data_IF_995482058247
#
_entry.id   IF_995482058247
#
_cell.length_a   1.000
_cell.length_b   1.000
_cell.length_c   1.000
_cell.angle_alpha   90.00
_cell.angle_beta   90.00
_cell.angle_gamma   90.00
#
_symmetry.space_group_name_H-M   'P 1'
#
loop_
_entity.id
_entity.type
_entity.pdbx_description
1 polymer ?
#
# COMPACT_ATOMS: atom_id res chain seq x y z
N UNK A 1 7.14 29.80 -0.74
CA UNK A 1 6.22 29.03 -0.64
C UNK A 1 6.30 27.82 0.64
N UNK A 2 5.53 28.04 1.55
CA UNK A 2 5.35 27.17 2.81
C UNK A 2 5.44 25.53 2.43
N UNK A 3 6.16 24.79 2.89
CA UNK A 3 6.14 23.61 2.78
C UNK A 3 4.49 22.75 2.98
N UNK A 4 4.94 23.53 4.56
CA UNK A 4 3.83 23.17 5.60
C UNK A 4 2.68 23.42 4.99
N UNK A 5 1.89 24.85 3.94
CA UNK A 5 1.15 24.57 3.82
C UNK A 5 0.63 23.84 2.63
N UNK A 6 1.74 23.74 1.60
CA UNK A 6 1.66 22.17 0.66
C UNK A 6 0.90 20.86 1.38
N UNK A 7 1.50 20.34 2.36
CA UNK A 7 1.40 19.39 3.31
C UNK A 7 -0.20 19.32 3.91
N UNK A 8 -0.60 20.83 4.47
CA UNK A 8 -2.10 20.51 4.48
C UNK A 8 -2.94 21.17 3.80
N UNK A 9 -3.19 21.53 2.72
CA UNK A 9 -3.85 21.34 1.53
C UNK A 9 -3.92 20.28 0.88
N UNK A 10 -2.54 18.78 0.41
CA UNK A 10 -2.64 18.28 -0.58
C UNK A 10 -2.28 16.60 0.53
N UNK A 11 -1.99 16.98 1.71
CA UNK A 11 -1.31 15.72 2.33
C UNK A 11 -2.59 14.48 2.51
N UNK A 12 -3.56 14.79 2.77
CA UNK A 12 -4.60 14.02 2.91
C UNK A 12 -5.56 13.27 1.10
N UNK A 13 -5.14 14.30 0.58
CA UNK A 13 -5.04 13.50 -1.07
C UNK A 13 -4.16 12.71 -1.45
N UNK A 14 -2.60 12.90 -0.89
CA UNK A 14 -1.61 12.72 -1.44
C UNK A 14 -2.07 11.12 -0.60
N UNK A 15 -2.11 11.59 1.02
CA UNK A 15 -2.54 9.86 1.60
C UNK A 15 -3.32 8.63 1.36
N UNK A 16 -4.53 9.24 0.26
CA UNK A 16 -5.34 8.81 -0.49
C UNK A 16 -5.02 7.98 -1.38
N UNK A 17 -4.49 9.07 -2.00
CA UNK A 17 -4.07 8.63 -3.30
C UNK A 17 -2.46 7.48 -3.15
N UNK A 18 -1.83 7.67 -2.50
CA UNK A 18 -0.89 7.14 -2.19
C UNK A 18 -1.28 5.55 -1.55
N UNK A 19 -1.98 5.63 -0.50
CA UNK A 19 -3.15 4.11 -0.46
C UNK A 19 -3.66 3.71 -0.79
N UNK A 20 -4.23 3.88 -2.12
CA UNK A 20 -5.18 3.24 -2.91
C UNK A 20 -4.58 2.62 -4.13
N UNK A 21 -3.14 2.83 -4.21
CA UNK A 21 -2.24 2.49 -5.26
C UNK A 21 -0.66 1.73 -4.51
N UNK A 22 -0.01 1.98 -3.16
CA UNK A 22 0.95 1.69 -3.31
C UNK A 22 1.23 2.47 -1.75
N UNK A 23 1.13 2.47 -0.67
CA UNK A 23 0.83 3.34 0.48
C UNK A 23 1.57 3.37 2.08
N UNK A 24 2.11 2.41 2.43
CA UNK A 24 2.94 2.29 3.64
C UNK A 24 3.99 2.93 4.02
N UNK A 25 4.70 3.54 2.88
CA UNK A 25 5.67 4.90 3.02
C UNK A 25 4.97 5.92 3.19
N UNK A 26 4.20 6.24 2.18
CA UNK A 26 2.93 7.27 2.43
C UNK A 26 2.56 7.43 3.41
N UNK A 27 1.96 6.26 4.30
CA UNK A 27 1.16 6.65 5.44
C UNK A 27 2.26 6.79 6.24
N UNK A 28 3.02 5.92 6.37
CA UNK A 28 4.32 6.31 7.27
C UNK A 28 4.59 7.73 7.50
N UNK A 29 5.04 8.24 6.35
CA UNK A 29 5.52 9.43 6.51
C UNK A 29 4.08 10.70 6.39
N UNK A 30 2.76 10.29 6.64
CA UNK A 30 1.49 11.58 7.12
C UNK A 30 1.78 10.66 8.58
N UNK A 31 1.55 9.51 9.33
CA UNK A 31 1.19 9.55 10.57
C UNK A 31 2.69 9.92 10.94
N UNK A 32 3.92 10.67 10.51
CA UNK A 32 5.45 11.37 11.31
C UNK A 32 4.60 12.76 10.88
N UNK A 33 4.04 13.44 9.87
CA UNK A 33 3.39 14.19 9.65
C UNK A 33 2.59 15.03 10.96
N UNK A 34 1.35 13.88 11.11
CA UNK A 34 0.86 14.24 11.93
C UNK A 34 1.17 14.44 13.22
N UNK A 35 2.41 13.58 13.67
CA UNK A 35 2.71 14.17 15.04
C UNK A 35 3.72 15.59 15.17
N UNK A 36 3.80 16.06 13.95
CA UNK A 36 4.51 17.24 13.73
C UNK A 36 3.49 18.27 13.77
N UNK A 37 2.02 18.30 13.37
CA UNK A 37 0.95 18.93 13.74
C UNK A 37 0.61 19.41 12.16
N UNK A 38 1.44 19.01 10.90
CA UNK A 38 1.44 19.28 9.79
C UNK A 38 -0.07 18.43 9.26
N UNK A 39 -0.50 17.26 10.06
CA UNK A 39 -1.97 16.76 9.71
C UNK A 39 -2.74 16.28 11.38
N UNK A 40 -3.93 15.79 11.02
CA UNK A 40 -4.22 15.39 12.01
C UNK A 40 -4.35 13.76 11.91
N UNK A 41 -3.80 12.96 13.09
CA UNK A 41 -3.79 11.71 13.06
C UNK A 41 -5.42 11.13 12.69
N UNK A 42 -6.38 11.29 12.87
CA UNK A 42 -7.77 10.40 13.43
C UNK A 42 -8.17 10.69 11.43
N UNK A 43 -8.09 11.70 10.93
CA UNK A 43 -8.40 12.15 9.45
C UNK A 43 -7.43 11.28 8.89
N UNK A 44 -5.97 11.39 8.65
CA UNK A 44 -4.85 10.35 8.52
C UNK A 44 -5.41 8.83 8.18
N UNK A 45 -6.05 8.20 9.57
CA UNK A 45 -6.33 6.75 9.45
C UNK A 45 -7.47 6.90 8.96
N UNK A 46 -8.28 7.69 9.10
CA UNK A 46 -9.72 7.74 8.03
C UNK A 46 -9.69 7.74 6.39
N UNK A 47 -8.52 8.88 6.16
CA UNK A 47 -8.32 8.44 4.78
C UNK A 47 -7.30 7.32 3.97
N UNK A 48 -6.61 6.96 4.90
CA UNK A 48 -5.67 5.80 4.45
C UNK A 48 -6.46 4.39 4.64
N UNK A 49 -7.72 4.25 5.27
CA UNK A 49 -8.29 2.94 5.46
C UNK A 49 -9.22 3.01 4.48
N UNK A 50 -9.56 4.44 3.76
CA UNK A 50 -10.75 4.17 2.60
C UNK A 50 -10.05 4.31 1.08
N UNK A 51 -9.08 4.94 0.91
CA UNK A 51 -8.13 4.64 0.08
C UNK A 51 -7.78 3.30 -0.47
N UNK A 52 -6.88 2.62 1.00
CA UNK A 52 -6.75 1.09 1.03
C UNK A 52 -7.89 -0.17 0.54
N UNK A 53 -8.87 0.60 1.51
CA UNK A 53 -10.05 -0.51 1.21
C UNK A 53 -10.76 -0.25 -0.42
N UNK A 54 -10.64 0.89 -0.75
CA UNK A 54 -11.34 0.98 -2.23
C UNK A 54 -10.41 0.57 -3.34
N UNK A 55 -8.76 0.20 -3.17
CA UNK A 55 -7.85 0.12 -4.06
C UNK A 55 -7.91 -1.13 -4.33
N UNK A 56 -8.31 -2.11 -2.68
CA UNK A 56 -8.64 -3.55 -2.48
C UNK A 56 -9.78 -4.15 -3.31
N UNK A 57 -10.53 -3.51 -2.68
CA UNK A 57 -12.00 -3.87 -3.72
C UNK A 57 -11.95 -3.76 -5.72
N UNK A 58 -11.07 -2.54 -5.92
CA UNK A 58 -11.06 -2.71 -7.31
C UNK A 58 -10.41 -3.92 -7.89
N UNK A 59 -9.57 -3.97 -7.03
CA UNK A 59 -8.19 -5.68 -7.53
C UNK A 59 -9.19 -6.56 -7.81
N UNK A 60 -9.80 -6.44 -6.18
CA UNK A 60 -11.26 -7.84 -6.24
C UNK A 60 -11.87 -7.90 -7.14
N UNK A 61 -12.54 -6.90 -7.78
CA UNK A 61 -13.40 -6.89 -8.96
C UNK A 61 -12.81 -6.97 -10.21
N UNK A 62 -11.66 -6.73 -10.78
CA UNK A 62 -11.03 -7.01 -11.61
C UNK A 62 -10.79 -8.20 -11.61
N UNK A 63 -10.14 -9.13 -10.16
CA UNK A 63 -9.57 -10.46 -10.57
C UNK A 63 -10.92 -10.97 -11.19
N UNK A 64 -12.69 -10.79 -10.26
CA UNK A 64 -14.04 -11.39 -9.96
C UNK A 64 -14.40 -11.11 -11.93
N UNK A 65 -14.11 -10.12 -12.70
CA UNK A 65 -14.28 -10.21 -13.74
C UNK A 65 -13.67 -10.27 -15.18
N UNK A 66 -12.27 -10.46 -14.63
CA UNK A 66 -11.08 -10.74 -16.08
C UNK A 66 -10.84 -11.88 -15.87
N UNK A 67 -10.65 -12.61 -14.68
CA UNK A 67 -9.85 -14.18 -14.16
C UNK A 67 -9.81 -14.64 -15.34
N UNK A 68 -10.58 -15.34 -16.18
CA UNK A 68 -10.48 -16.11 -17.34
C UNK A 68 -9.51 -15.44 -18.61
N UNK A 69 -9.67 -13.89 -19.48
CA UNK A 69 -9.29 -12.80 -19.29
C UNK A 69 -7.54 -13.02 -18.84
N UNK A 70 -7.40 -12.92 -17.66
CA UNK A 70 -5.80 -12.51 -17.38
C UNK A 70 -5.32 -14.17 -17.39
N UNK A 71 -5.79 -14.79 -17.14
CA UNK A 71 -4.79 -16.58 -16.94
C UNK A 71 -4.52 -17.00 -18.33
N UNK A 72 -5.55 -16.13 -19.21
CA UNK A 72 -5.17 -16.61 -20.69
C UNK A 72 -4.32 -15.96 -21.17
N UNK A 73 -3.89 -14.46 -20.72
CA UNK A 73 -3.06 -13.33 -21.15
C UNK A 73 -1.23 -13.58 -20.34
N UNK A 74 -1.54 -14.48 -19.56
CA UNK A 74 -0.18 -15.11 -18.62
C UNK A 74 0.01 -16.71 -18.32
N UNK A 75 -0.13 -17.50 -19.70
CA UNK A 75 -0.04 -19.04 -19.01
C UNK A 75 1.12 -19.27 -18.00
N UNK A 76 2.00 -18.88 -17.84
CA UNK A 76 3.45 -19.08 -17.39
C UNK A 76 2.94 -18.88 -15.95
N UNK A 77 1.87 -17.86 -15.43
CA UNK A 77 1.58 -17.41 -13.70
C UNK A 77 0.21 -19.10 -13.37
N UNK A 78 0.17 -19.49 -14.35
CA UNK A 78 -1.05 -20.23 -13.94
C UNK A 78 -0.94 -21.39 -12.77
N UNK A 79 0.55 -21.86 -12.61
CA UNK A 79 0.83 -23.03 -11.74
C UNK A 79 1.19 -22.25 -10.56
N UNK A 80 2.06 -20.98 -10.03
CA UNK A 80 1.72 -20.21 -9.03
C UNK A 80 0.54 -20.22 -8.77
N UNK A 81 -0.01 -19.03 -9.71
CA UNK A 81 -2.25 -18.74 -9.39
C UNK A 81 -2.87 -20.07 -8.48
N UNK A 82 -2.60 -20.78 -8.90
CA UNK A 82 -3.19 -22.35 -9.12
C UNK A 82 -2.88 -22.85 -6.83
N UNK A 83 -1.60 -22.63 -6.98
CA UNK A 83 -1.21 -22.53 -5.45
C UNK A 83 -1.83 -21.36 -4.96
N UNK A 84 -1.63 -20.24 -5.01
CA UNK A 84 -2.27 -19.41 -4.15
C UNK A 84 -3.47 -19.59 -4.26
N UNK A 85 -4.05 -19.91 -5.43
CA UNK A 85 -5.69 -19.98 -5.01
C UNK A 85 -5.90 -21.34 -3.91
N UNK A 86 -5.46 -22.22 -3.87
CA UNK A 86 -5.37 -23.50 -3.36
C UNK A 86 -5.07 -23.10 -2.19
N UNK A 87 -4.54 -22.01 -1.64
CA UNK A 87 -3.85 -21.66 -0.55
C UNK A 87 -5.23 -20.85 0.36
N UNK A 88 -5.47 -19.90 -0.46
CA UNK A 88 -7.04 -18.97 -0.39
C UNK A 88 -8.00 -19.37 -0.08
N UNK A 89 -8.27 -20.92 -0.80
CA UNK A 89 -9.52 -21.32 -0.45
C UNK A 89 -9.43 -22.44 0.66
N UNK A 90 -8.16 -22.73 0.95
CA UNK A 90 -8.43 -23.56 2.69
C UNK A 90 -8.40 -22.24 3.71
N UNK A 91 -7.80 -20.88 3.47
CA UNK A 91 -8.13 -19.68 4.85
C UNK A 91 -7.88 -18.76 4.19
N UNK A 92 -9.08 -18.80 3.67
CA UNK A 92 -9.99 -17.26 3.12
C UNK A 92 -9.93 -16.39 3.50
N UNK A 93 -10.62 -15.91 5.06
CA UNK A 93 -10.65 -15.26 5.98
C UNK A 93 -8.58 -14.37 6.47
N UNK A 94 -8.27 -15.39 6.92
CA UNK A 94 -6.59 -15.57 7.22
C UNK A 94 -5.81 -14.84 5.90
N UNK A 95 -6.21 -15.09 4.41
CA UNK A 95 -5.45 -14.40 2.85
C UNK A 95 -6.08 -13.04 3.29
N UNK A 96 -7.40 -12.74 3.78
CA UNK A 96 -8.00 -11.24 3.52
C UNK A 96 -7.25 -10.53 4.21
N UNK A 97 -7.49 -10.90 5.90
CA UNK A 97 -6.20 -10.22 6.77
C UNK A 97 -4.48 -10.09 6.36
N UNK A 98 -4.11 -11.64 5.43
CA UNK A 98 -2.59 -11.50 5.63
C UNK A 98 -2.65 -10.79 4.48
N UNK A 99 -3.06 -10.37 3.81
CA UNK A 99 -2.78 -10.26 2.57
C UNK A 99 -1.94 -8.43 2.19
N UNK A 100 -2.40 -7.64 3.87
CA UNK A 100 -1.93 -6.54 3.81
C UNK A 100 -0.25 -6.23 4.63
N UNK A 101 -0.23 -7.76 5.12
CA UNK A 101 0.95 -7.62 5.79
C UNK A 101 1.88 -8.11 4.92
N UNK A 102 1.59 -8.71 3.43
CA UNK A 102 2.71 -9.16 3.15
C UNK A 102 2.99 -8.65 1.89
N UNK A 103 4.49 -8.00 2.04
CA UNK A 103 4.92 -7.03 1.04
C UNK A 103 4.99 -7.40 -0.25
N UNK A 104 4.52 -6.23 -1.51
CA UNK A 104 4.64 -6.71 -2.80
C UNK A 104 3.70 -7.80 -3.60
N UNK A 105 2.95 -8.23 -2.34
CA UNK A 105 1.75 -9.20 -2.70
C UNK A 105 0.42 -7.91 -3.03
N UNK A 106 0.47 -6.49 -2.55
CA UNK A 106 -1.24 -6.30 -2.08
C UNK A 106 -2.01 -6.03 -3.84
N UNK A 107 -1.44 -6.02 -4.99
CA UNK A 107 -2.19 -6.06 -6.25
C UNK A 107 -2.62 -7.47 -6.44
N UNK A 108 -1.51 -8.10 -6.19
CA UNK A 108 -1.69 -9.94 -6.37
C UNK A 108 -2.51 -10.84 -5.44
N UNK A 109 -2.39 -10.64 -4.84
CA UNK A 109 -3.46 -11.04 -3.59
C UNK A 109 -4.98 -10.89 -3.50
N UNK A 110 -5.57 -9.77 -3.56
CA UNK A 110 -7.23 -9.19 -3.58
C UNK A 110 -7.44 -9.81 -5.24
N UNK A 111 -6.06 -9.19 -6.54
CA UNK A 111 -6.95 -10.27 -7.20
C UNK A 111 -6.91 -11.70 -7.75
N UNK A 112 -6.10 -12.37 -6.98
CA UNK A 112 -6.42 -13.97 -6.77
C UNK A 112 -7.42 -13.72 -5.77
N UNK A 113 -7.71 -13.63 -4.51
CA UNK A 113 -8.89 -13.48 -3.97
C UNK A 113 -10.42 -13.04 -4.88
N UNK A 114 -10.21 -12.06 -6.06
CA UNK A 114 -11.14 -12.12 -7.43
C UNK A 114 -11.22 -12.96 -7.40
N UNK A 115 -10.49 -13.81 -7.70
CA UNK A 115 -10.41 -15.07 -8.88
C UNK A 115 -11.24 -16.55 -8.40
N UNK A 116 -11.14 -16.11 -7.05
CA UNK A 116 -11.40 -17.85 -6.03
C UNK A 116 -13.16 -17.46 -5.80
N UNK A 117 -13.34 -18.38 -5.18
CA UNK A 117 -14.56 -18.78 -4.61
C UNK A 117 -15.29 -18.29 -3.46
N UNK A 118 -14.20 -17.13 -3.17
CA UNK A 118 -14.56 -15.88 -1.69
C UNK A 118 -16.00 -15.21 -2.43
N UNK A 119 -16.79 -15.12 -1.61
CA UNK A 119 -18.43 -13.69 -1.89
C UNK A 119 -17.30 -12.28 -2.04
N UNK A 120 -18.29 -11.44 -2.62
CA UNK A 120 -17.28 -10.16 -2.46
C UNK A 120 -18.33 -9.39 -0.81
N UNK A 121 -19.42 -10.08 -0.86
CA UNK A 121 -19.81 -9.69 1.11
C UNK A 121 -18.54 -9.68 1.46
N UNK A 122 -17.97 -11.37 1.90
CA UNK A 122 -17.16 -11.67 2.93
C UNK A 122 -15.36 -10.97 2.44
N UNK A 123 -15.34 -10.52 1.48
CA UNK A 123 -14.52 -9.54 0.86
C UNK A 123 -14.04 -8.53 1.88
N UNK A 124 -15.54 -7.95 1.71
CA UNK A 124 -16.02 -6.71 1.72
C UNK A 124 -15.35 -6.06 3.14
N UNK A 125 -16.33 -6.81 4.32
CA UNK A 125 -15.91 -6.70 5.31
C UNK A 125 -14.31 -7.11 6.03
N UNK A 126 -14.49 -7.86 5.89
CA UNK A 126 -12.66 -8.40 5.92
C UNK A 126 -11.82 -7.63 5.46
N UNK A 127 -12.13 -6.91 4.64
CA UNK A 127 -10.89 -6.10 4.06
C UNK A 127 -11.50 -4.91 4.42
N UNK A 128 -12.30 -4.29 4.50
CA UNK A 128 -12.31 -2.93 5.92
C UNK A 128 -11.82 -3.19 7.41
N UNK A 129 -12.25 -4.06 7.86
CA UNK A 129 -11.24 -4.34 9.17
C UNK A 129 -10.30 -4.30 9.15
N UNK A 130 -9.51 -5.25 8.42
CA UNK A 130 -7.81 -5.21 7.81
C UNK A 130 -7.63 -3.92 7.76
N UNK A 131 -7.75 -3.38 6.65
CA UNK A 131 -7.57 -2.34 6.31
C UNK A 131 -7.49 -0.88 7.79
N UNK A 132 -8.68 -1.07 8.44
CA UNK A 132 -8.63 -0.30 9.30
C UNK A 132 -7.47 -0.58 10.79
N UNK A 133 -7.40 -1.83 10.70
CA UNK A 133 -6.42 -2.19 11.67
C UNK A 133 -4.91 -2.01 11.04
N UNK A 134 -4.80 -2.30 9.69
CA UNK A 134 -3.49 -1.72 9.11
C UNK A 134 -3.31 -0.44 9.36
N UNK A 135 -4.35 0.51 9.04
CA UNK A 135 -4.00 2.17 8.64
C UNK A 135 -3.65 2.63 10.49
N UNK A 136 -4.18 2.35 11.75
CA UNK A 136 -4.17 2.38 12.48
C UNK A 136 -2.26 2.50 13.11
N UNK A 137 -2.08 0.99 12.82
CA UNK A 137 -0.47 0.45 12.92
C UNK A 137 0.34 0.95 12.37
N UNK A 138 0.27 1.39 11.01
CA UNK A 138 1.29 2.38 10.27
C UNK A 138 1.45 3.26 10.25
N UNK A 139 0.16 3.92 10.37
CA UNK A 139 0.22 5.28 10.85
C UNK A 139 0.69 5.56 12.49
N UNK A 140 0.32 5.10 13.39
CA UNK A 140 1.03 5.07 14.80
C UNK A 140 2.24 4.64 14.45
N UNK A 141 2.94 3.61 13.62
CA UNK A 141 4.61 3.35 13.74
C UNK A 141 5.10 4.88 13.16
N UNK A 142 4.27 5.44 12.13
CA UNK A 142 5.04 6.82 11.33
C UNK A 142 4.46 7.88 12.79
N UNK A 143 3.43 8.30 13.43
CA UNK A 143 3.58 9.07 14.59
C UNK A 143 4.33 8.83 15.79
N UNK A 144 4.40 7.14 16.22
CA UNK A 144 5.75 7.19 17.00
C UNK A 144 7.27 7.22 16.71
N UNK A 145 7.26 7.74 15.42
CA UNK A 145 8.83 7.72 14.47
C UNK A 145 9.05 9.29 14.65
N UNK A 146 8.20 9.97 14.63
CA UNK A 146 8.28 10.91 15.14
C UNK A 146 8.36 11.69 16.66
N UNK A 147 7.55 11.35 17.34
CA UNK A 147 7.83 10.96 18.78
C UNK A 147 9.25 11.12 19.46
N UNK A 148 10.15 10.19 18.82
CA UNK A 148 11.53 9.46 18.58
C UNK A 148 12.36 11.05 18.18
N UNK A 149 12.35 11.02 17.14
CA UNK A 149 13.09 11.74 16.43
C UNK A 149 13.20 13.04 17.42
N UNK A 150 12.00 13.80 17.53
CA UNK A 150 11.86 15.31 18.51
C UNK A 150 11.98 14.88 19.67
N UNK A 151 12.54 14.08 20.44
CA UNK A 151 13.19 13.45 21.61
C UNK A 151 14.67 13.46 21.66
N UNK A 152 15.26 12.66 20.58
CA UNK A 152 16.50 12.19 19.92
C UNK A 152 17.68 13.00 19.20
N UNK A 153 17.08 13.86 18.53
CA UNK A 153 17.63 14.72 17.71
C UNK A 153 17.08 16.16 17.29
N UNK A 154 17.05 16.74 18.60
CA UNK A 154 16.16 18.21 18.29
C UNK A 154 17.06 19.03 17.32
N UNK A 155 18.23 18.87 16.64
CA UNK A 155 18.49 19.77 15.86
C UNK A 155 18.51 19.58 14.36
N UNK A 156 17.76 18.34 14.28
CA UNK A 156 17.29 17.90 13.16
C UNK A 156 15.67 18.61 12.44
N UNK A 157 15.13 19.56 13.63
CA UNK A 157 14.01 19.90 13.04
C UNK A 157 13.72 20.64 11.88
N UNK A 158 15.09 21.28 11.41
CA UNK A 158 15.30 22.45 10.30
C UNK A 158 15.43 21.36 9.35
N UNK A 159 15.60 20.07 9.20
CA UNK A 159 16.00 19.43 8.13
C UNK A 159 14.53 18.30 7.95
N UNK A 160 13.94 17.84 8.95
CA UNK A 160 12.82 17.13 8.69
C UNK A 160 11.89 16.90 7.54
N UNK A 161 11.63 18.24 6.66
CA UNK A 161 10.76 18.37 5.30
C UNK A 161 11.96 17.43 3.85
N UNK A 162 13.09 17.84 3.91
CA UNK A 162 13.86 16.99 3.34
C UNK A 162 14.49 16.18 3.52
N UNK A 163 14.04 15.21 4.83
CA UNK A 163 14.20 14.17 5.23
C UNK A 163 12.89 13.26 4.87
N UNK A 164 12.05 13.84 5.05
CA UNK A 164 10.57 13.34 4.28
C UNK A 164 10.38 13.25 2.89
N UNK A 165 11.09 13.76 2.16
CA UNK A 165 10.89 13.99 0.66
C UNK A 165 12.63 12.89 -0.14
N UNK A 166 13.36 12.91 0.44
CA UNK A 166 14.10 12.38 0.60
C UNK A 166 13.70 10.79 0.77
N UNK A 167 13.16 10.24 1.88
CA UNK A 167 12.79 9.31 1.50
C UNK A 167 11.53 8.62 0.66
N UNK A 168 11.24 9.60 0.00
CA UNK A 168 9.93 9.38 -1.23
C UNK A 168 10.75 9.33 -2.30
N UNK A 169 11.68 10.13 -2.30
CA UNK A 169 12.82 10.35 -3.48
C UNK A 169 13.38 8.98 -3.74
N UNK A 170 14.07 8.27 -2.43
CA UNK A 170 14.59 7.34 -2.27
C UNK A 170 14.04 5.51 -2.57
N UNK A 171 12.47 5.89 -2.30
CA UNK A 171 11.28 4.86 -2.38
C UNK A 171 10.95 4.52 -3.89
N UNK A 172 11.02 5.73 -4.55
CA UNK A 172 10.55 6.15 -6.15
C UNK A 172 11.74 5.42 -6.66
N UNK A 173 13.21 5.99 -6.72
CA UNK A 173 14.20 5.63 -7.33
C UNK A 173 14.93 4.02 -7.01
N UNK A 174 14.22 3.22 -6.08
CA UNK A 174 14.92 2.01 -5.45
C UNK A 174 13.58 0.94 -6.26
N UNK A 175 12.10 1.74 -6.44
CA UNK A 175 11.01 1.44 -7.70
C UNK A 175 11.72 0.93 -8.70
N UNK A 176 11.83 2.56 -9.30
CA UNK A 176 12.25 2.37 -10.70
C UNK A 176 13.68 1.32 -10.71
N UNK A 177 14.61 1.22 -10.28
CA UNK A 177 15.83 0.64 -10.28
C UNK A 177 15.11 -0.96 -10.53
N UNK A 178 14.12 -1.22 -9.48
CA UNK A 178 13.96 -3.01 -9.32
C UNK A 178 13.25 -2.93 -10.39
N UNK A 179 12.73 -1.56 -11.16
CA UNK A 179 11.64 -1.85 -12.52
C UNK A 179 12.44 -2.50 -13.49
N UNK A 180 14.39 -1.21 -13.84
CA UNK A 180 14.76 -1.23 -14.67
C UNK A 180 15.73 -2.51 -14.90
N UNK A 181 15.90 -3.38 -13.22
CA UNK A 181 17.03 -4.72 -13.25
C UNK A 181 15.72 -5.58 -13.88
N UNK A 182 14.58 -5.72 -13.93
CA UNK A 182 12.62 -6.31 -14.11
C UNK A 182 12.66 -6.65 -15.60
N UNK A 183 13.87 -5.95 -16.21
CA UNK A 183 13.83 -5.96 -17.67
C UNK A 183 14.38 -6.70 -18.09
N UNK A 184 13.81 -8.09 -18.97
CA UNK A 184 14.55 -9.21 -19.45
C UNK A 184 15.27 -8.55 -20.53
N UNK A 185 17.02 -8.71 -20.13
CA UNK A 185 17.96 -8.43 -21.28
C UNK A 185 17.34 -8.65 -22.85
N UNK A 186 16.98 -7.80 -23.76
CA UNK A 186 16.98 -8.01 -25.02
C UNK A 186 17.79 -9.21 -25.15
N UNK A 187 17.79 -10.28 -25.40
CA UNK A 187 18.83 -11.00 -25.81
C UNK A 187 18.91 -10.54 -27.37
N UNK A 188 20.13 -9.60 -28.18
CA UNK A 188 20.64 -8.92 -29.36
C UNK A 188 20.85 -10.84 -30.15
N UNK A 189 20.00 -10.99 -30.87
CA UNK A 189 20.38 -11.71 -32.09
C UNK A 189 20.24 -11.12 -33.66
N UNK A 190 20.27 -11.93 -34.20
CA UNK A 190 21.79 -12.43 -34.45
C UNK A 190 22.40 -11.28 -35.31
#
# INVERSE_FOLDING_TARGET
MDIAFLIARFGYAAVFAGTLLEGETVLLLAGYAAHRGYLDFAPVIGVAWLGASLGDQLFFWLGRRHARRLLAARPALNTKMARALAWIERHPDLAIIAMRFLWGLRTALPLALGMSTVSWRRFFWLNLLSAALWAALVAGVGWSFGALIAQRAPAWHRYEHWGMAAVVVLALAARGWRRWRARPSKESGP
#
